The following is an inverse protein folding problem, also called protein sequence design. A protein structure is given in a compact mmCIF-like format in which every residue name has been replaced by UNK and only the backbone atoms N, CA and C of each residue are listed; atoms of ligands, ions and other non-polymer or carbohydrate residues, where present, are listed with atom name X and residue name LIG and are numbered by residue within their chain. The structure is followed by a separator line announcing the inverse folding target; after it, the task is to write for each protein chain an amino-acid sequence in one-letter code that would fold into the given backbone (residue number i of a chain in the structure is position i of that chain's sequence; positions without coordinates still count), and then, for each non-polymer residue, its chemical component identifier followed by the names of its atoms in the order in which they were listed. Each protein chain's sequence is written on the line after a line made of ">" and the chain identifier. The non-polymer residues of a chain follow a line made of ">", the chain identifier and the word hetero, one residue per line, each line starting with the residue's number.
data_IF_317741213729
#
_entry.id   IF_317741213729
#
_cell.length_a   1.000
_cell.length_b   1.000
_cell.length_c   1.000
_cell.angle_alpha   90.00
_cell.angle_beta   90.00
_cell.angle_gamma   90.00
#
_symmetry.space_group_name_H-M   'P 1'
#
loop_
_entity.id
_entity.type
_entity.pdbx_description
1 polymer ?
#
# COMPACT_ATOMS: atom_id res chain seq x y z
N UNK A 1 -0.10 6.48 -11.97
CA UNK A 1 -0.16 5.95 -13.18
C UNK A 1 -0.60 6.94 -14.27
N UNK A 2 -2.01 7.38 -14.50
CA UNK A 2 -2.29 8.63 -14.95
C UNK A 2 -1.25 9.95 -15.17
N UNK A 3 -1.04 10.17 -13.83
CA UNK A 3 -0.57 11.53 -13.98
C UNK A 3 0.93 11.70 -14.07
N UNK A 4 1.76 10.22 -13.96
CA UNK A 4 2.82 9.94 -14.21
C UNK A 4 2.69 10.10 -15.95
N UNK A 5 1.83 9.40 -16.69
CA UNK A 5 1.60 9.10 -17.80
C UNK A 5 1.73 10.41 -18.95
N UNK A 6 1.35 11.37 -18.01
CA UNK A 6 0.76 12.61 -18.74
C UNK A 6 2.34 13.58 -18.67
N UNK A 7 2.73 13.26 -17.66
CA UNK A 7 4.46 13.91 -16.51
C UNK A 7 5.30 13.58 -18.30
N UNK A 8 5.28 11.92 -18.41
CA UNK A 8 6.30 11.54 -19.57
C UNK A 8 6.17 11.92 -21.12
N UNK A 9 5.01 12.55 -20.79
CA UNK A 9 4.32 12.90 -22.64
C UNK A 9 4.52 13.87 -22.42
N UNK A 10 4.51 15.09 -21.80
CA UNK A 10 5.23 16.58 -21.86
C UNK A 10 6.28 16.85 -21.82
N UNK A 11 7.31 15.81 -20.61
CA UNK A 11 8.49 15.65 -21.03
C UNK A 11 9.19 15.23 -22.53
N UNK A 12 8.29 14.64 -22.60
CA UNK A 12 8.88 13.84 -24.30
C UNK A 12 8.53 15.33 -25.63
N UNK A 13 7.85 15.54 -25.57
CA UNK A 13 7.13 17.20 -26.03
C UNK A 13 8.51 17.82 -26.01
N UNK A 14 9.15 18.09 -24.77
CA UNK A 14 9.78 19.55 -24.73
C UNK A 14 10.95 18.77 -24.93
N UNK A 15 12.06 17.51 -24.70
CA UNK A 15 12.88 17.36 -25.23
C UNK A 15 13.73 17.38 -23.79
N UNK A 16 13.17 17.27 -22.75
CA UNK A 16 13.58 17.36 -21.47
C UNK A 16 13.80 15.70 -20.49
N UNK A 17 13.35 14.83 -21.51
CA UNK A 17 13.74 13.57 -21.30
C UNK A 17 15.05 13.34 -20.68
N UNK A 18 16.35 13.82 -21.25
CA UNK A 18 17.39 13.27 -20.49
C UNK A 18 17.89 14.02 -19.43
N UNK A 19 17.21 15.13 -19.16
CA UNK A 19 17.28 15.95 -18.02
C UNK A 19 16.80 15.69 -16.79
N UNK A 20 16.83 15.12 -15.31
CA UNK A 20 16.14 14.28 -14.31
C UNK A 20 16.00 15.65 -13.30
N UNK A 21 16.06 16.41 -13.44
CA UNK A 21 16.02 17.97 -12.46
C UNK A 21 15.46 18.92 -13.83
N UNK A 22 15.28 19.05 -14.74
CA UNK A 22 14.21 19.63 -15.63
C UNK A 22 12.59 20.07 -15.15
N UNK A 23 12.16 21.26 -14.88
CA UNK A 23 11.16 20.82 -13.98
C UNK A 23 10.02 21.33 -15.25
N UNK A 24 9.11 20.11 -15.34
CA UNK A 24 8.17 19.98 -16.39
C UNK A 24 6.92 20.41 -15.71
N UNK A 25 6.71 21.39 -17.16
CA UNK A 25 5.74 22.65 -16.93
C UNK A 25 4.27 22.02 -16.49
N UNK A 26 3.93 21.48 -15.97
CA UNK A 26 2.46 21.02 -15.01
C UNK A 26 2.22 21.52 -13.82
N UNK A 27 0.55 21.55 -14.03
CA UNK A 27 0.29 22.29 -12.55
C UNK A 27 0.34 21.12 -11.62
N UNK A 28 0.56 21.54 -10.72
CA UNK A 28 0.38 20.67 -9.23
C UNK A 28 -1.09 20.44 -9.16
N UNK A 29 -1.98 20.89 -9.08
CA UNK A 29 -3.60 20.91 -9.21
C UNK A 29 -3.64 18.90 -9.39
N UNK A 30 -2.69 18.75 -10.71
CA UNK A 30 -3.04 17.38 -11.15
C UNK A 30 -2.47 16.35 -10.24
N UNK A 31 -1.56 16.60 -9.39
CA UNK A 31 -1.41 15.56 -7.69
C UNK A 31 -2.95 15.13 -7.14
N UNK A 32 -3.51 16.25 -6.96
CA UNK A 32 -4.80 15.91 -6.21
C UNK A 32 -5.38 15.05 -6.25
N UNK A 33 -6.12 14.79 -6.94
CA UNK A 33 -6.83 13.82 -7.68
C UNK A 33 -5.98 11.86 -7.10
N UNK A 34 -5.00 11.92 -7.37
CA UNK A 34 -4.27 10.95 -6.79
C UNK A 34 -4.23 10.87 -5.13
N UNK A 35 -3.89 11.81 -4.64
CA UNK A 35 -3.40 12.29 -3.37
C UNK A 35 -4.72 11.80 -2.52
N UNK A 36 -6.05 12.42 -2.79
CA UNK A 36 -7.35 12.57 -2.26
C UNK A 36 -7.80 11.00 -2.22
N UNK A 37 -7.72 10.02 -3.42
CA UNK A 37 -7.94 8.46 -3.65
C UNK A 37 -6.86 7.46 -2.82
N UNK A 38 -5.88 7.84 -2.47
CA UNK A 38 -5.08 7.28 -1.63
C UNK A 38 -5.13 7.89 0.38
N UNK A 39 -5.15 8.91 0.14
CA UNK A 39 -5.12 9.34 1.59
C UNK A 39 -7.00 9.07 1.62
N UNK A 40 -7.97 9.22 1.65
CA UNK A 40 -9.09 7.94 1.96
C UNK A 40 -9.32 7.26 2.01
N UNK A 41 -7.93 5.69 1.10
CA UNK A 41 -7.81 4.47 1.11
C UNK A 41 -7.18 3.77 2.06
N UNK A 42 -6.07 5.00 2.76
CA UNK A 42 -5.18 4.76 3.85
C UNK A 42 -6.34 5.10 4.97
N UNK A 43 -6.32 5.97 5.29
CA UNK A 43 -7.40 6.18 6.32
C UNK A 43 -9.02 5.53 6.93
N UNK A 44 -9.11 5.12 5.59
CA UNK A 44 -10.52 3.86 5.75
C UNK A 44 -9.80 2.63 5.75
N UNK A 45 -8.90 1.93 5.43
CA UNK A 45 -8.44 0.86 5.88
C UNK A 45 -7.44 0.77 7.46
N UNK A 46 -7.22 2.03 7.95
CA UNK A 46 -6.38 1.88 9.40
C UNK A 46 -7.79 2.32 10.35
N UNK A 47 -8.40 2.77 9.49
CA UNK A 47 -10.13 3.18 10.77
C UNK A 47 -10.92 1.93 11.20
N UNK A 48 -11.16 1.67 10.04
CA UNK A 48 -11.64 -0.30 9.58
C UNK A 48 -10.94 -1.16 10.15
N UNK A 49 -9.37 -1.43 10.21
CA UNK A 49 -8.71 -2.62 10.65
C UNK A 49 -9.07 -2.30 12.07
N UNK A 50 -8.74 -1.19 12.70
CA UNK A 50 -8.61 -0.52 14.43
C UNK A 50 -9.77 -0.75 14.72
N UNK A 51 -11.24 -0.43 14.30
CA UNK A 51 -12.69 -1.06 14.32
C UNK A 51 -12.68 -2.40 14.70
N UNK A 52 -12.13 -3.02 13.56
CA UNK A 52 -12.66 -4.77 13.71
C UNK A 52 -11.92 -5.26 14.82
N UNK A 53 -10.57 -4.91 15.03
CA UNK A 53 -10.06 -5.16 16.70
C UNK A 53 -10.41 -4.77 17.99
N UNK A 54 -10.65 -3.66 17.72
CA UNK A 54 -11.43 -2.72 19.14
C UNK A 54 -12.64 -4.13 19.57
N UNK A 55 -13.55 -4.13 18.78
CA UNK A 55 -14.89 -5.10 18.21
C UNK A 55 -15.25 -6.11 19.04
N UNK A 56 -13.48 -6.66 18.24
CA UNK A 56 -13.39 -8.15 18.56
C UNK A 56 -12.88 -8.66 19.85
N UNK A 57 -12.18 -7.85 20.48
CA UNK A 57 -11.47 -8.06 21.84
C UNK A 57 -12.51 -7.73 22.96
N UNK A 58 -12.35 -8.52 24.45
CA UNK A 58 -13.26 -8.55 25.28
C UNK A 58 -12.86 -6.88 25.93
N UNK A 59 -13.53 -6.41 26.52
CA UNK A 59 -13.61 -4.95 27.59
C UNK A 59 -12.08 -4.93 27.81
N UNK A 60 -11.32 -5.79 28.93
CA UNK A 60 -10.25 -5.76 29.70
C UNK A 60 -9.37 -5.77 28.74
N UNK A 61 -9.17 -6.14 27.47
CA UNK A 61 -8.18 -6.43 26.50
C UNK A 61 -8.61 -5.30 24.88
N UNK A 62 -9.42 -4.65 25.19
CA UNK A 62 -9.18 -3.26 23.74
C UNK A 62 -7.98 -2.69 23.94
N UNK A 63 -7.19 -2.23 24.59
CA UNK A 63 -5.84 -1.78 24.45
C UNK A 63 -4.66 -2.52 23.58
N UNK A 64 -5.38 -3.88 24.46
CA UNK A 64 -4.16 -4.60 23.17
C UNK A 64 -4.54 -4.66 22.01
N UNK A 65 -5.54 -4.58 21.41
CA UNK A 65 -6.00 -4.46 20.32
C UNK A 65 -5.94 -3.42 19.39
N UNK A 66 -5.49 -2.54 19.99
CA UNK A 66 -4.85 -1.16 19.46
C UNK A 66 -3.41 -1.21 19.41
N UNK A 67 -2.40 -1.60 20.27
CA UNK A 67 -1.38 -2.27 20.21
C UNK A 67 -1.06 -3.52 19.59
N UNK A 68 -1.59 -4.16 19.12
CA UNK A 68 -1.73 -5.27 17.74
C UNK A 68 -1.67 -4.44 16.82
N UNK A 69 -2.87 -3.71 16.13
CA UNK A 69 -2.82 -3.37 15.17
C UNK A 69 -1.44 -2.16 15.05
N UNK A 70 -1.19 -0.93 15.57
CA UNK A 70 0.05 -0.66 15.37
C UNK A 70 1.15 -1.70 15.67
N UNK A 71 1.15 -2.24 16.30
CA UNK A 71 2.25 -3.59 16.12
C UNK A 71 1.85 -4.33 14.26
N UNK A 72 1.20 -4.44 13.88
CA UNK A 72 0.72 -4.95 12.54
C UNK A 72 1.34 -3.78 11.79
N UNK A 73 1.47 -2.99 11.55
CA UNK A 73 1.51 -1.62 10.83
C UNK A 73 3.08 -1.43 10.63
N UNK A 74 3.67 -1.65 12.18
CA UNK A 74 5.18 -1.55 12.13
C UNK A 74 5.81 -2.73 11.75
N UNK A 75 5.29 -3.93 11.28
CA UNK A 75 5.66 -4.88 10.78
C UNK A 75 5.61 -5.14 8.96
N UNK A 76 4.70 -4.21 8.61
CA UNK A 76 4.56 -3.97 7.46
C UNK A 76 5.84 -2.86 6.67
N UNK A 77 5.92 -2.05 7.81
CA UNK A 77 6.66 -1.38 6.86
C UNK A 77 7.78 -1.58 7.03
N UNK A 78 8.99 -2.50 8.35
CA UNK A 78 9.69 -3.73 8.13
C UNK A 78 9.76 -4.19 6.36
N UNK A 79 8.84 -4.87 6.68
CA UNK A 79 8.79 -5.96 5.24
C UNK A 79 8.43 -5.45 3.86
N UNK A 80 8.31 -4.00 4.04
CA UNK A 80 8.08 -3.08 2.86
C UNK A 80 10.40 -2.60 2.35
N UNK A 81 10.32 -2.64 3.50
CA UNK A 81 11.78 -1.95 3.58
C UNK A 81 12.83 -3.09 2.91
N UNK A 82 12.45 -4.10 3.71
CA UNK A 82 13.10 -5.48 2.87
C UNK A 82 12.61 -5.80 1.68
N UNK A 83 11.42 -5.84 0.79
CA UNK A 83 11.23 -5.80 -0.47
C UNK A 83 12.45 -4.98 -1.11
N UNK A 84 12.08 -3.54 -1.18
CA UNK A 84 12.63 -2.18 -1.64
C UNK A 84 14.05 -2.75 -1.62
N UNK A 85 14.63 -3.42 -0.81
CA UNK A 85 16.34 -3.99 -0.52
C UNK A 85 16.22 -5.38 -1.15
N UNK A 86 15.58 -6.26 -1.32
CA UNK A 86 15.55 -7.26 -2.33
C UNK A 86 15.24 -6.95 -3.81
N UNK A 87 14.52 -5.84 -4.00
CA UNK A 87 14.28 -5.76 -5.11
C UNK A 87 15.78 -4.94 -6.08
N UNK A 88 16.18 -3.62 -4.99
CA UNK A 88 17.01 -3.18 -5.61
C UNK A 88 18.38 -4.40 -5.41
N UNK A 89 18.73 -5.07 -4.64
CA UNK A 89 19.73 -5.97 -4.53
C UNK A 89 20.10 -6.65 -6.08
N UNK A 90 18.62 -7.16 -6.20
CA UNK A 90 18.01 -8.35 -7.59
C UNK A 90 18.98 -7.78 -8.70
N UNK A 91 18.22 -6.28 -8.90
CA UNK A 91 18.13 -5.74 -10.26
C UNK A 91 19.68 -4.83 -10.32
N UNK A 92 20.56 -5.15 -9.21
CA UNK A 92 21.88 -4.20 -9.18
C UNK A 92 22.72 -4.89 -10.05
N UNK A 93 22.29 -6.93 -9.56
CA UNK A 93 23.00 -8.22 -9.81
C UNK A 93 22.64 -8.46 -11.44
N UNK A 94 20.96 -7.74 -11.85
CA UNK A 94 21.39 -7.89 -13.19
C UNK A 94 22.37 -6.88 -14.03
N UNK A 95 23.22 -6.04 -13.57
CA UNK A 95 23.99 -5.51 -14.37
C UNK A 95 23.02 -3.77 -14.32
N UNK A 96 22.23 -3.46 -14.44
CA UNK A 96 21.01 -2.52 -14.14
C UNK A 96 19.76 -1.85 -13.11
N UNK A 97 20.56 -1.12 -12.38
CA UNK A 97 20.12 -0.86 -11.39
C UNK A 97 18.54 -0.35 -12.04
N UNK A 98 17.36 -0.69 -11.36
CA UNK A 98 15.88 -0.29 -12.07
C UNK A 98 15.58 1.14 -11.09
N UNK A 99 15.93 0.97 -9.81
CA UNK A 99 15.90 2.34 -9.14
C UNK A 99 17.15 3.10 -9.19
N UNK A 100 17.19 4.34 -10.45
CA UNK A 100 18.08 4.68 -10.80
C UNK A 100 17.68 6.26 -10.77
N UNK A 101 18.72 7.40 -10.16
CA UNK A 101 18.23 8.46 -10.06
C UNK A 101 17.49 9.62 -11.23
N UNK A 102 17.76 8.56 -12.36
CA UNK A 102 17.03 9.05 -13.32
C UNK A 102 15.53 8.54 -14.05
N UNK A 103 14.30 9.23 -12.86
CA UNK A 103 13.21 8.14 -13.45
C UNK A 103 12.58 8.15 -14.50
N UNK A 104 13.57 9.12 -15.64
CA UNK A 104 12.72 9.64 -16.88
C UNK A 104 13.50 7.99 -18.00
N UNK A 105 14.40 7.16 -17.29
CA UNK A 105 15.47 5.67 -18.23
C UNK A 105 15.11 4.75 -17.28
N UNK A 106 14.85 5.10 -16.00
CA UNK A 106 14.32 3.84 -15.44
C UNK A 106 13.32 3.44 -15.85
N UNK A 107 13.39 1.54 -15.98
CA UNK A 107 12.71 0.72 -16.78
C UNK A 107 11.18 0.48 -15.67
N UNK A 108 10.47 1.71 -15.28
CA UNK A 108 9.30 1.56 -14.81
C UNK A 108 8.69 0.21 -14.64
N UNK A 109 8.16 -0.02 -15.77
CA UNK A 109 7.80 -1.62 -16.13
C UNK A 109 8.31 -2.32 -15.30
N UNK A 110 9.23 -2.80 -15.15
CA UNK A 110 10.09 -3.92 -14.37
C UNK A 110 9.34 -3.98 -12.97
N UNK A 111 9.83 -3.12 -12.60
CA UNK A 111 9.41 -2.79 -11.38
C UNK A 111 7.51 -2.36 -10.98
N UNK A 112 7.08 -2.27 -12.12
CA UNK A 112 5.81 -2.07 -12.10
C UNK A 112 5.11 -3.71 -11.88
N UNK A 113 6.03 -4.69 -12.95
CA UNK A 113 4.92 -6.07 -13.00
C UNK A 113 5.80 -6.61 -11.53
N UNK A 114 7.40 -6.02 -10.69
CA UNK A 114 6.88 -6.99 -9.40
C UNK A 114 6.16 -6.46 -8.62
N UNK A 115 6.00 -5.20 -8.66
CA UNK A 115 4.70 -4.49 -7.85
C UNK A 115 3.27 -5.16 -7.89
N UNK A 116 2.78 -5.36 -9.14
CA UNK A 116 1.97 -6.42 -9.82
C UNK A 116 1.85 -7.65 -8.79
N UNK A 117 3.19 -8.32 -9.30
CA UNK A 117 2.91 -9.48 -8.43
C UNK A 117 2.83 -9.65 -7.01
N UNK A 118 3.66 -8.62 -6.40
CA UNK A 118 3.55 -8.61 -4.74
C UNK A 118 2.14 -7.94 -4.60
N UNK A 119 1.13 -7.64 -5.16
CA UNK A 119 0.04 -7.19 -4.72
C UNK A 119 -1.42 -8.09 -4.92
N UNK A 120 -1.16 -8.69 -6.56
CA UNK A 120 -1.74 -10.21 -6.63
C UNK A 120 -1.09 -11.30 -5.13
N UNK A 121 0.26 -11.45 -4.80
CA UNK A 121 0.20 -12.07 -3.81
C UNK A 121 -0.26 -11.76 -2.33
N UNK A 122 -0.19 -10.41 -2.06
CA UNK A 122 -1.02 -9.95 -0.71
C UNK A 122 -2.19 -10.22 -1.23
N UNK A 123 -3.25 -9.64 -2.43
CA UNK A 123 -4.86 -10.34 -2.38
C UNK A 123 -5.05 -12.17 -2.27
N UNK A 124 -4.01 -12.57 -2.47
CA UNK A 124 -4.35 -14.26 -2.55
C UNK A 124 -4.01 -14.37 -0.97
N UNK A 125 -2.99 -14.18 -0.17
CA UNK A 125 -2.71 -14.18 1.06
C UNK A 125 -3.94 -13.75 1.81
N UNK A 126 -4.14 -12.71 1.47
CA UNK A 126 -5.98 -12.04 2.35
C UNK A 126 -6.82 -12.69 2.20
N UNK A 127 -7.12 -13.25 0.63
CA UNK A 127 -8.11 -13.77 0.53
C UNK A 127 -8.33 -15.60 1.41
N UNK A 128 -7.42 -16.17 1.19
CA UNK A 128 -6.62 -17.26 2.49
C UNK A 128 -7.10 -17.26 3.60
N UNK A 129 -6.85 -16.24 4.54
CA UNK A 129 -7.03 -15.65 5.51
C UNK A 129 -8.44 -15.67 5.83
N UNK A 130 -8.95 -14.57 4.86
CA UNK A 130 -10.48 -14.32 4.80
C UNK A 130 -11.16 -15.50 4.87
N UNK A 131 -11.22 -16.35 4.42
CA UNK A 131 -12.06 -17.62 4.49
C UNK A 131 -12.09 -18.37 5.14
N UNK A 132 -10.74 -18.02 5.78
CA UNK A 132 -10.60 -19.25 7.41
C UNK A 132 -11.20 -18.57 8.52
N UNK A 133 -11.41 -17.31 8.40
CA UNK A 133 -11.65 -16.41 8.78
C UNK A 133 -13.08 -16.73 9.44
N UNK A 134 -13.36 -17.52 11.00
CA UNK A 134 -15.01 -17.39 11.70
C UNK A 134 -15.83 -16.27 12.61
N UNK A 135 -16.57 -16.18 11.55
CA UNK A 135 -16.95 -15.00 12.52
C UNK A 135 -17.54 -15.03 14.26
N UNK A 136 -17.48 -14.77 14.89
CA UNK A 136 -17.79 -14.88 16.53
C UNK A 136 -19.49 -14.74 16.79
N UNK A 137 -20.34 -15.99 16.52
CA UNK A 137 -21.18 -15.75 16.97
C UNK A 137 -21.84 -15.33 18.01
N UNK A 138 -22.25 -13.87 18.06
CA UNK A 138 -22.65 -13.28 19.22
C UNK A 138 -24.08 -14.44 19.94
N UNK A 139 -23.47 -14.63 20.96
CA UNK A 139 -24.64 -15.93 22.23
C UNK A 139 -25.75 -15.09 21.75
N UNK A 140 -27.03 -15.27 21.15
CA UNK A 140 -27.97 -14.18 21.56
C UNK A 140 -28.77 -15.22 22.60
N UNK A 141 -28.11 -15.65 23.49
CA UNK A 141 -28.95 -16.41 24.71
C UNK A 141 -29.08 -16.11 26.20
N UNK A 142 -28.43 -15.38 26.41
CA UNK A 142 -29.04 -14.18 27.77
C UNK A 142 -29.36 -13.79 27.73
N UNK A 143 -30.87 -12.74 26.52
CA UNK A 143 -32.01 -11.92 26.82
C UNK A 143 -33.33 -12.45 27.31
N UNK A 144 -33.20 -13.59 26.94
CA UNK A 144 -34.39 -14.94 27.38
C UNK A 144 -34.56 -15.28 28.79
N UNK A 145 -34.14 -15.15 29.54
CA UNK A 145 -33.89 -15.65 31.20
C UNK A 145 -33.94 -13.84 31.85
N UNK A 146 -34.54 -13.36 31.60
CA UNK A 146 -34.89 -11.95 32.45
C UNK A 146 -36.18 -11.31 31.99
N UNK A 147 -37.17 -11.83 31.21
CA UNK A 147 -38.59 -11.81 31.13
C UNK A 147 -39.79 -12.91 32.00
#
# INVERSE_FOLDING_TARGET
>A
ALVEARRVSIAARHGIMDQPKAVVPMSVGWLVPQFLVMGLSDLFAYVGMQELFYDQMPEDMRSIGSALTNGAIGVGAFLSTAIISVVQKASSNWGHPWLVNNLNRAHLDDFYWVLAGLCCLDLIVYALIARGFVWKKIEQNQIGLAI
#
